data_IF_498818193462
#
_entry.id   IF_498818193462
#
_cell.length_a   1.000
_cell.length_b   1.000
_cell.length_c   1.000
_cell.angle_alpha   90.00
_cell.angle_beta   90.00
_cell.angle_gamma   90.00
#
_symmetry.space_group_name_H-M   'P 1'
#
loop_
_entity.id
_entity.type
_entity.pdbx_description
1 polymer ?
#
# COMPACT_ATOMS: atom_id res chain seq x y z
N UNK A 1 -22.86 -6.40 -21.00
CA UNK A 1 -23.62 -5.84 -20.65
C UNK A 1 -23.68 -4.98 -19.55
N UNK A 2 -24.39 -3.72 -19.31
CA UNK A 2 -23.79 -2.91 -18.18
C UNK A 2 -24.12 -3.41 -16.66
N UNK A 3 -24.90 -4.64 -16.31
CA UNK A 3 -24.88 -5.10 -14.74
C UNK A 3 -23.82 -5.83 -14.89
N UNK A 4 -23.24 -6.82 -15.43
CA UNK A 4 -22.32 -7.92 -15.37
C UNK A 4 -21.02 -7.33 -14.78
N UNK A 5 -21.08 -5.88 -14.18
CA UNK A 5 -19.58 -5.17 -14.04
C UNK A 5 -19.87 -5.60 -12.43
N UNK A 6 -18.13 -6.07 -12.06
CA UNK A 6 -17.77 -6.62 -11.06
C UNK A 6 -18.37 -6.99 -10.09
N UNK A 7 -19.36 -8.17 -10.72
CA UNK A 7 -19.94 -9.62 -10.38
C UNK A 7 -18.63 -10.66 -9.67
N UNK A 8 -18.35 -10.96 -8.58
CA UNK A 8 -17.51 -11.94 -7.91
C UNK A 8 -18.38 -13.25 -7.85
N UNK A 9 -20.02 -13.64 -8.02
CA UNK A 9 -20.08 -14.64 -8.32
C UNK A 9 -21.13 -14.92 -9.23
N UNK A 10 -20.92 -16.03 -10.00
CA UNK A 10 -21.25 -16.20 -11.10
C UNK A 10 -22.16 -18.04 -10.97
N UNK A 11 -23.47 -17.98 -10.99
CA UNK A 11 -24.44 -19.36 -11.17
C UNK A 11 -24.25 -20.04 -13.03
N UNK A 12 -24.23 -21.26 -12.79
CA UNK A 12 -23.80 -22.00 -13.93
C UNK A 12 -25.84 -22.09 -14.52
N UNK A 13 -26.04 -21.49 -15.21
CA UNK A 13 -27.71 -21.81 -15.23
C UNK A 13 -28.22 -22.27 -16.68
N UNK A 14 -27.98 -23.97 -16.94
CA UNK A 14 -28.11 -24.41 -18.01
C UNK A 14 -28.04 -26.13 -17.95
N UNK A 15 -28.32 -26.83 -19.24
CA UNK A 15 -27.83 -28.44 -18.99
C UNK A 15 -26.33 -28.71 -19.71
N UNK A 16 -25.16 -29.00 -19.39
CA UNK A 16 -24.06 -29.59 -19.77
C UNK A 16 -24.43 -31.09 -20.44
N UNK A 17 -24.20 -31.24 -21.28
CA UNK A 17 -24.04 -32.16 -22.46
C UNK A 17 -22.71 -32.65 -23.22
N UNK A 18 -22.63 -34.11 -23.03
CA UNK A 18 -21.74 -34.49 -23.53
C UNK A 18 -21.19 -34.70 -25.11
N UNK A 19 -20.44 -34.76 -25.85
CA UNK A 19 -20.30 -34.73 -26.98
C UNK A 19 -21.34 -35.38 -27.62
N UNK A 20 -21.93 -36.75 -27.23
CA UNK A 20 -22.86 -37.55 -27.63
C UNK A 20 -24.40 -37.43 -27.60
N UNK A 21 -24.38 -36.13 -26.47
CA UNK A 21 -25.83 -35.36 -26.21
C UNK A 21 -26.07 -35.56 -25.03
N UNK A 22 -25.75 -36.45 -24.35
CA UNK A 22 -26.09 -37.11 -23.04
C UNK A 22 -26.12 -35.96 -22.14
N UNK A 23 -27.37 -35.95 -21.22
CA UNK A 23 -26.92 -35.14 -20.08
C UNK A 23 -26.12 -35.05 -18.89
N UNK A 24 -24.88 -33.99 -18.48
CA UNK A 24 -24.04 -34.40 -17.50
C UNK A 24 -25.05 -33.74 -15.98
N UNK A 25 -25.13 -34.48 -14.94
CA UNK A 25 -25.15 -33.81 -13.51
C UNK A 25 -24.24 -32.72 -13.46
N UNK A 26 -24.37 -31.50 -13.46
CA UNK A 26 -23.95 -30.39 -12.91
C UNK A 26 -23.22 -30.66 -11.51
N UNK A 27 -24.08 -31.44 -10.37
CA UNK A 27 -23.49 -31.88 -9.13
C UNK A 27 -22.41 -32.97 -9.13
N UNK A 28 -21.85 -33.63 -10.55
CA UNK A 28 -20.98 -34.31 -10.41
C UNK A 28 -19.41 -33.48 -11.10
N UNK A 29 -19.49 -32.46 -11.41
CA UNK A 29 -19.07 -31.72 -12.72
C UNK A 29 -17.85 -30.76 -11.72
N UNK A 30 -18.22 -31.10 -9.81
CA UNK A 30 -17.58 -29.69 -9.14
C UNK A 30 -18.10 -28.61 -9.11
N UNK A 31 -18.11 -28.00 -8.13
CA UNK A 31 -18.27 -26.51 -7.70
C UNK A 31 -17.55 -25.85 -8.84
N UNK A 32 -18.73 -24.92 -9.33
CA UNK A 32 -18.44 -23.56 -10.32
C UNK A 32 -17.69 -23.06 -9.29
N UNK A 33 -15.86 -22.21 -9.32
CA UNK A 33 -15.17 -21.44 -8.71
C UNK A 33 -15.00 -20.07 -9.92
N UNK A 34 -15.59 -19.00 -9.25
CA UNK A 34 -15.32 -17.56 -9.90
C UNK A 34 -13.61 -17.61 -9.65
N UNK A 35 -13.21 -17.24 -10.80
CA UNK A 35 -11.77 -17.20 -10.82
C UNK A 35 -11.47 -15.79 -10.83
N UNK A 36 -11.78 -14.98 -11.47
CA UNK A 36 -11.67 -13.76 -11.45
C UNK A 36 -13.52 -12.96 -11.59
N UNK A 37 -13.70 -11.62 -11.19
CA UNK A 37 -14.38 -10.95 -10.92
C UNK A 37 -15.01 -10.42 -12.91
N UNK A 38 -16.45 -10.19 -13.01
CA UNK A 38 -16.63 -9.57 -14.22
C UNK A 38 -15.70 -8.21 -14.52
N UNK A 39 -15.62 -8.21 -15.75
CA UNK A 39 -15.24 -7.17 -16.25
C UNK A 39 -16.02 -6.33 -17.85
N UNK A 40 -15.38 -5.44 -18.39
CA UNK A 40 -16.24 -4.28 -19.38
C UNK A 40 -17.19 -4.34 -19.52
N UNK A 41 -17.60 -4.48 -18.23
CA UNK A 41 -18.93 -3.57 -18.62
C UNK A 41 -19.23 -2.20 -17.88
N UNK A 42 -20.20 -1.28 -18.17
CA UNK A 42 -19.96 0.05 -17.79
C UNK A 42 -21.55 0.60 -17.85
N UNK A 43 -21.69 1.89 -16.98
CA UNK A 43 -22.35 2.97 -17.40
C UNK A 43 -22.36 3.99 -18.41
N UNK A 44 -23.03 4.62 -18.95
CA UNK A 44 -23.34 5.78 -19.36
C UNK A 44 -22.04 6.73 -19.29
N UNK A 45 -21.16 7.04 -20.18
CA UNK A 45 -19.91 8.17 -20.08
C UNK A 45 -19.80 9.34 -19.50
N UNK A 46 -19.38 9.53 -18.54
CA UNK A 46 -19.26 10.97 -17.60
C UNK A 46 -18.94 12.11 -18.38
N UNK A 47 -20.03 13.13 -17.99
CA UNK A 47 -20.03 14.59 -18.98
C UNK A 47 -18.45 14.61 -18.44
N UNK A 48 -17.20 14.57 -17.16
CA UNK A 48 -16.38 14.65 -17.11
C UNK A 48 -15.14 14.28 -18.29
N UNK A 49 -15.36 12.88 -18.26
CA UNK A 49 -15.01 11.95 -19.56
C UNK A 49 -15.23 12.45 -21.13
N UNK A 50 -16.34 13.05 -21.27
CA UNK A 50 -16.55 13.61 -22.50
C UNK A 50 -15.71 14.64 -22.45
N UNK A 51 -16.01 16.01 -21.46
CA UNK A 51 -14.91 17.22 -21.36
C UNK A 51 -13.52 16.91 -21.64
N UNK A 52 -13.02 15.69 -21.54
CA UNK A 52 -11.59 15.66 -21.42
C UNK A 52 -11.12 15.21 -23.15
N UNK A 53 -11.98 14.00 -22.98
CA UNK A 53 -11.32 13.25 -24.58
C UNK A 53 -12.20 13.82 -25.76
N UNK A 54 -13.20 14.37 -25.89
CA UNK A 54 -13.82 15.30 -26.94
C UNK A 54 -12.99 16.22 -27.23
N UNK A 55 -12.21 16.88 -27.15
CA UNK A 55 -11.09 18.02 -27.60
C UNK A 55 -9.91 17.06 -28.13
N UNK A 56 -9.65 16.77 -27.54
CA UNK A 56 -8.42 15.66 -27.51
C UNK A 56 -8.60 15.13 -28.98
N UNK A 57 -9.61 14.25 -28.96
CA UNK A 57 -9.89 13.63 -30.10
C UNK A 57 -9.95 14.78 -32.02
N UNK A 58 -10.75 15.60 -31.36
CA UNK A 58 -10.77 16.74 -32.16
C UNK A 58 -9.88 17.06 -32.80
N UNK A 59 -8.56 17.33 -32.00
CA UNK A 59 -7.68 18.09 -32.48
C UNK A 59 -6.60 17.01 -32.88
N UNK A 60 -6.62 15.44 -32.78
CA UNK A 60 -6.06 14.52 -33.09
C UNK A 60 -6.07 14.24 -34.30
N UNK A 61 -7.22 15.09 -35.00
CA UNK A 61 -8.31 14.37 -35.96
C UNK A 61 -7.95 13.06 -36.40
N UNK A 62 -8.51 11.98 -35.74
CA UNK A 62 -9.02 10.97 -35.47
C UNK A 62 -6.88 9.65 -35.96
N UNK A 63 -6.19 10.94 -36.09
CA UNK A 63 -4.98 10.14 -36.42
C UNK A 63 -3.74 10.20 -35.11
N UNK A 64 -3.47 8.76 -34.36
CA UNK A 64 -2.53 9.32 -33.45
C UNK A 64 -1.40 8.82 -33.70
N UNK A 65 -0.19 10.18 -34.02
CA UNK A 65 1.12 10.36 -33.97
C UNK A 65 1.95 10.82 -32.91
N UNK A 66 1.06 11.21 -31.64
CA UNK A 66 2.05 11.70 -30.34
C UNK A 66 1.52 10.48 -29.50
N UNK A 67 1.88 10.78 -28.24
CA UNK A 67 1.69 9.60 -26.96
C UNK A 67 0.17 10.26 -26.95
N UNK A 68 0.15 11.56 -26.53
CA UNK A 68 -1.23 11.76 -25.92
C UNK A 68 -2.49 12.25 -26.99
N UNK A 69 -2.00 11.86 -28.28
CA UNK A 69 -2.92 10.96 -29.40
C UNK A 69 -3.67 9.74 -29.31
N UNK A 70 -2.52 9.12 -28.68
CA UNK A 70 -2.60 7.33 -28.70
C UNK A 70 -3.86 7.32 -27.27
N UNK A 71 -3.49 8.44 -26.09
CA UNK A 71 -4.19 8.62 -25.51
C UNK A 71 -5.83 8.77 -25.68
N UNK A 72 -5.84 10.02 -26.47
CA UNK A 72 -7.07 10.61 -26.83
C UNK A 72 -8.29 9.65 -27.45
N UNK A 73 -7.44 8.95 -28.38
CA UNK A 73 -7.52 7.53 -29.29
C UNK A 73 -8.44 6.58 -28.44
N UNK A 74 -7.44 5.95 -27.63
CA UNK A 74 -8.16 5.03 -26.94
C UNK A 74 -9.01 5.00 -26.29
N UNK A 75 -9.50 6.49 -25.40
CA UNK A 75 -10.81 6.92 -24.66
C UNK A 75 -11.94 6.60 -25.61
N UNK A 76 -11.58 7.21 -26.89
CA UNK A 76 -12.56 6.78 -27.75
C UNK A 76 -13.21 5.74 -28.33
N UNK A 77 -12.11 4.48 -28.48
CA UNK A 77 -12.08 3.16 -29.05
C UNK A 77 -12.68 2.48 -27.52
N UNK A 78 -11.98 2.80 -26.61
CA UNK A 78 -12.92 1.77 -25.40
C UNK A 78 -13.41 2.90 -24.09
N UNK A 79 -14.36 3.09 -24.13
CA UNK A 79 -15.24 4.01 -23.31
C UNK A 79 -14.90 3.78 -21.78
N UNK A 80 -14.57 2.58 -21.20
CA UNK A 80 -14.30 1.69 -19.99
C UNK A 80 -12.92 2.04 -19.70
N UNK A 81 -12.16 3.44 -20.12
CA UNK A 81 -11.23 3.57 -19.15
C UNK A 81 -11.14 4.55 -18.34
N UNK A 82 -10.78 4.41 -16.95
CA UNK A 82 -10.51 5.03 -16.16
C UNK A 82 -9.20 6.65 -16.32
N UNK A 83 -8.58 5.65 -16.06
CA UNK A 83 -7.03 6.05 -17.24
C UNK A 83 -5.95 5.55 -17.50
N UNK A 84 -5.40 6.40 -18.82
CA UNK A 84 -4.27 5.48 -19.60
C UNK A 84 -3.59 6.74 -20.09
N UNK A 85 -2.29 5.86 -20.20
CA UNK A 85 -0.51 6.82 -20.42
C UNK A 85 -0.21 6.25 -22.00
N UNK A 86 0.31 7.03 -22.29
CA UNK A 86 1.14 6.18 -24.00
C UNK A 86 2.72 7.20 -23.69
N UNK A 87 3.57 5.90 -23.94
CA UNK A 87 4.85 6.54 -24.07
C UNK A 87 5.69 6.10 -25.13
N UNK A 88 6.80 7.04 -25.88
CA UNK A 88 7.51 6.06 -26.81
C UNK A 88 8.20 5.21 -26.56
N UNK A 89 8.80 4.22 -26.90
CA UNK A 89 9.57 2.96 -26.72
C UNK A 89 11.00 3.44 -26.83
N UNK A 90 11.62 4.60 -27.23
CA UNK A 90 12.33 5.77 -26.58
C UNK A 90 12.86 5.48 -25.60
N UNK A 91 11.34 6.33 -24.52
CA UNK A 91 11.59 6.10 -23.71
C UNK A 91 12.11 5.32 -22.45
N UNK A 92 12.07 3.96 -23.35
CA UNK A 92 12.30 2.51 -22.13
C UNK A 92 13.75 2.55 -21.89
N UNK A 93 14.09 1.81 -20.89
CA UNK A 93 15.48 0.98 -20.61
C UNK A 93 15.71 -0.69 -21.31
N UNK A 94 16.18 -1.47 -22.32
CA UNK A 94 16.44 -0.34 -23.22
C UNK A 94 15.68 -0.03 -24.12
N UNK A 95 16.21 1.44 -25.16
CA UNK A 95 15.25 1.73 -25.83
C UNK A 95 14.83 1.22 -26.68
N UNK A 96 13.62 0.80 -27.11
CA UNK A 96 12.15 0.08 -28.18
C UNK A 96 11.79 1.06 -29.34
N UNK A 97 12.38 1.86 -30.23
CA UNK A 97 12.30 2.55 -31.48
C UNK A 97 11.21 1.58 -32.09
N UNK A 98 9.99 2.94 -32.56
CA UNK A 98 9.20 2.02 -33.37
C UNK A 98 8.00 1.78 -33.09
N UNK A 99 7.93 1.57 -31.43
CA UNK A 99 6.88 1.14 -30.69
C UNK A 99 6.00 2.47 -29.83
N UNK A 100 5.23 2.04 -29.53
CA UNK A 100 4.12 3.19 -28.70
C UNK A 100 3.89 2.33 -27.84
N UNK A 101 4.17 2.26 -26.08
CA UNK A 101 4.01 1.74 -25.29
C UNK A 101 2.75 2.38 -24.32
N UNK A 102 1.44 1.43 -23.88
CA UNK A 102 0.24 1.92 -23.76
C UNK A 102 -0.15 1.29 -22.53
N UNK A 103 -0.68 1.96 -21.07
CA UNK A 103 -0.90 1.23 -20.15
C UNK A 103 -2.31 1.67 -19.88
N UNK A 104 -3.22 0.65 -19.48
CA UNK A 104 -4.28 1.36 -19.10
C UNK A 104 -4.77 0.90 -18.08
N UNK A 105 -6.00 1.46 -17.03
CA UNK A 105 -6.44 1.11 -15.85
C UNK A 105 -8.11 1.30 -16.59
N UNK A 106 -8.95 0.36 -16.66
CA UNK A 106 -10.08 -0.12 -16.45
C UNK A 106 -11.19 0.65 -15.46
N UNK A 107 -12.13 1.05 -15.58
CA UNK A 107 -12.97 1.78 -14.73
C UNK A 107 -13.19 0.55 -14.13
N UNK A 108 -13.33 -1.08 -14.31
CA UNK A 108 -13.97 -1.99 -13.62
C UNK A 108 -13.00 -3.22 -13.79
N UNK A 109 -12.33 -3.49 -12.47
CA UNK A 109 -11.14 -4.34 -12.89
C UNK A 109 -9.56 -4.08 -12.68
N UNK A 110 -8.63 -4.58 -12.36
CA UNK A 110 -7.76 -4.19 -12.18
C UNK A 110 -6.71 -4.39 -13.28
N UNK A 111 -7.10 -5.04 -14.04
CA UNK A 111 -6.37 -5.31 -15.35
C UNK A 111 -7.28 -5.01 -16.39
N UNK A 112 -6.69 -5.32 -17.81
CA UNK A 112 -7.27 -5.41 -19.19
C UNK A 112 -6.89 -7.49 -19.69
N UNK A 113 -8.25 -7.91 -20.05
CA UNK A 113 -7.73 -9.35 -20.38
C UNK A 113 -6.96 -9.26 -21.98
N UNK A 114 -6.38 -10.44 -21.56
CA UNK A 114 -5.50 -10.12 -22.90
C UNK A 114 -5.94 -10.37 -24.20
N UNK A 115 -7.27 -10.94 -24.51
CA UNK A 115 -7.95 -10.62 -25.53
C UNK A 115 -8.85 -9.00 -25.92
N UNK A 116 -9.10 -8.23 -24.52
CA UNK A 116 -9.44 -7.15 -25.03
C UNK A 116 -7.91 -6.30 -25.10
N UNK A 117 -6.82 -6.32 -24.97
CA UNK A 117 -5.95 -6.15 -25.40
C UNK A 117 -5.49 -6.24 -26.87
N UNK A 118 -5.52 -7.40 -27.53
CA UNK A 118 -5.62 -7.72 -29.14
C UNK A 118 -6.56 -7.18 -29.41
N UNK A 119 -8.24 -7.34 -29.59
CA UNK A 119 -8.58 -6.39 -30.18
C UNK A 119 -8.54 -4.95 -30.34
N UNK A 120 -7.88 -4.01 -29.20
CA UNK A 120 -7.40 -3.04 -29.03
C UNK A 120 -6.46 -2.37 -29.63
N UNK A 121 -5.16 -3.79 -30.17
CA UNK A 121 -4.47 -3.00 -30.91
C UNK A 121 -4.76 -3.22 -32.07
N UNK A 122 -5.83 -4.21 -32.52
CA UNK A 122 -6.14 -4.13 -33.94
C UNK A 122 -7.08 -2.93 -34.61
N UNK A 123 -8.06 -2.04 -33.22
CA UNK A 123 -8.67 -1.11 -33.28
C UNK A 123 -7.50 -0.17 -33.63
N UNK A 124 -6.95 0.05 -32.82
CA UNK A 124 -5.56 0.88 -32.87
C UNK A 124 -5.01 1.14 -34.31
N UNK A 125 -4.06 0.03 -34.61
CA UNK A 125 -3.60 0.10 -35.64
C UNK A 125 -4.59 0.75 -37.15
N UNK A 126 -5.72 0.91 -37.04
CA UNK A 126 -6.49 2.19 -38.07
C UNK A 126 -6.44 3.82 -37.78
N UNK A 127 -5.96 3.76 -36.50
CA UNK A 127 -5.61 4.91 -36.26
C UNK A 127 -4.02 5.52 -36.20
N UNK A 128 -3.11 4.77 -36.28
CA UNK A 128 -1.47 4.38 -35.97
C UNK A 128 -1.22 4.86 -37.11
N UNK A 129 0.03 5.73 -37.42
CA UNK A 129 0.90 5.80 -38.41
C UNK A 129 2.02 4.72 -38.95
N UNK A 130 1.83 4.58 -39.99
CA UNK A 130 2.63 3.45 -40.67
C UNK A 130 4.18 3.25 -40.23
N UNK A 131 4.46 2.34 -39.68
CA UNK A 131 5.58 2.12 -38.53
C UNK A 131 6.15 2.44 -37.20
N UNK A 132 4.53 2.68 -36.65
CA UNK A 132 4.78 2.75 -35.49
C UNK A 132 3.91 1.64 -35.01
N UNK A 133 4.08 0.62 -34.20
CA UNK A 133 3.36 -0.44 -32.88
C UNK A 133 2.92 -0.15 -32.01
N UNK A 134 2.27 -0.09 -31.94
CA UNK A 134 1.22 0.09 -30.69
C UNK A 134 1.07 -1.40 -29.38
N UNK A 135 1.73 -1.16 -28.46
CA UNK A 135 2.02 -2.40 -27.51
C UNK A 135 1.50 -2.02 -26.43
N UNK A 136 0.84 -3.00 -25.61
CA UNK A 136 0.23 -3.04 -24.20
C UNK A 136 1.02 -3.24 -23.28
N UNK A 137 1.46 -3.00 -22.36
CA UNK A 137 2.28 -3.06 -21.24
C UNK A 137 1.51 -3.09 -19.71
N UNK A 138 1.73 -4.20 -18.90
CA UNK A 138 0.92 -4.01 -17.75
C UNK A 138 1.08 -3.06 -17.08
N UNK A 139 -0.12 -2.69 -15.98
CA UNK A 139 -0.39 -1.68 -15.05
C UNK A 139 0.72 -1.77 -14.11
N UNK A 140 1.40 -0.40 -13.65
CA UNK A 140 2.02 -0.63 -12.60
C UNK A 140 1.25 0.47 -11.31
N UNK A 141 1.21 -0.29 -9.84
CA UNK A 141 0.51 0.20 -9.23
C UNK A 141 1.70 1.14 -8.01
N UNK A 142 1.19 2.59 -7.45
CA UNK A 142 1.48 2.94 -6.31
C UNK A 142 0.56 3.17 -5.62
N UNK A 143 1.02 2.21 -4.68
CA UNK A 143 -0.51 2.32 -3.56
C UNK A 143 0.28 3.37 -2.61
N UNK A 144 -0.80 4.37 -2.07
CA UNK A 144 -0.79 4.87 -0.60
C UNK A 144 -1.44 5.06 0.52
N UNK A 145 -1.28 4.46 1.23
CA UNK A 145 -1.54 4.14 2.62
C UNK A 145 -1.54 4.80 3.65
N UNK A 146 -2.19 4.86 4.22
CA UNK A 146 -2.64 5.89 5.45
C UNK A 146 -2.48 5.06 6.53
N UNK A 147 -2.00 5.89 7.80
CA UNK A 147 -2.06 5.32 9.38
C UNK A 147 -2.60 6.92 9.77
N UNK A 148 -3.53 6.65 10.43
CA UNK A 148 -4.18 8.06 11.08
C UNK A 148 -4.57 7.75 12.30
N UNK A 149 -4.33 8.64 13.11
CA UNK A 149 -4.98 8.55 14.46
C UNK A 149 -5.83 9.85 15.00
N UNK A 150 -6.83 9.58 14.57
CA UNK A 150 -7.94 11.07 15.17
C UNK A 150 -8.01 11.11 16.06
N UNK A 151 -7.89 12.71 16.92
CA UNK A 151 -8.37 12.74 18.61
C UNK A 151 -9.18 12.90 18.38
N UNK A 152 -10.35 12.78 19.65
CA UNK A 152 -11.99 13.39 19.82
C UNK A 152 -12.57 13.40 20.51
N UNK A 153 -12.73 14.77 21.23
CA UNK A 153 -13.47 15.09 22.64
C UNK A 153 -14.99 14.27 22.76
N UNK A 154 -14.43 13.46 23.97
CA UNK A 154 -15.86 12.60 24.33
C UNK A 154 -16.92 13.48 24.65
N UNK A 155 -16.62 14.50 25.15
CA UNK A 155 -17.82 15.72 25.74
C UNK A 155 -18.80 15.70 24.25
N UNK A 156 -18.31 15.76 23.36
CA UNK A 156 -19.25 16.41 22.25
C UNK A 156 -19.72 15.30 21.14
N UNK A 157 -19.23 13.67 21.23
CA UNK A 157 -19.15 12.83 20.72
C UNK A 157 -18.70 11.69 21.28
N UNK A 158 -19.71 10.57 22.14
CA UNK A 158 -18.84 9.32 22.89
C UNK A 158 -18.81 8.11 21.82
N UNK A 159 -18.83 8.62 20.75
CA UNK A 159 -19.60 7.31 19.41
C UNK A 159 -18.20 7.11 18.90
N UNK A 160 -16.51 6.45 19.12
CA UNK A 160 -15.55 6.29 18.13
C UNK A 160 -16.16 5.32 16.96
N UNK A 161 -16.97 4.54 16.90
CA UNK A 161 -16.99 3.64 15.89
C UNK A 161 -17.76 4.82 14.94
N UNK A 162 -18.92 4.94 14.83
CA UNK A 162 -19.77 6.20 14.07
C UNK A 162 -18.08 7.13 13.35
N UNK A 163 -17.48 8.03 14.55
CA UNK A 163 -16.05 8.65 13.83
C UNK A 163 -15.34 7.98 12.86
N UNK A 164 -14.88 6.88 13.21
CA UNK A 164 -14.37 6.03 12.27
C UNK A 164 -14.79 5.78 10.93
N UNK A 165 -16.54 5.16 10.75
CA UNK A 165 -16.80 5.07 9.95
C UNK A 165 -16.83 6.73 9.20
N UNK A 166 -17.16 7.32 9.65
CA UNK A 166 -17.51 9.04 9.02
C UNK A 166 -16.09 9.53 8.30
N UNK A 167 -14.93 9.10 9.17
CA UNK A 167 -13.99 9.03 8.50
C UNK A 167 -13.12 8.47 7.45
N UNK A 168 -13.72 6.94 7.57
CA UNK A 168 -13.82 5.65 6.29
C UNK A 168 -14.29 6.47 5.14
N UNK A 169 -15.47 6.76 5.13
CA UNK A 169 -16.37 6.97 4.28
C UNK A 169 -15.85 8.47 3.19
N UNK A 170 -14.93 9.52 4.61
CA UNK A 170 -14.35 11.16 3.37
C UNK A 170 -13.48 10.63 2.97
N UNK A 171 -12.47 9.36 3.59
CA UNK A 171 -11.14 8.89 2.96
C UNK A 171 -11.54 8.14 1.45
N UNK A 172 -12.69 7.35 1.51
CA UNK A 172 -13.20 6.78 0.45
C UNK A 172 -13.56 7.56 -0.21
N UNK A 173 -14.01 8.56 -0.31
CA UNK A 173 -14.88 9.61 -0.91
C UNK A 173 -13.36 10.34 -1.62
N UNK A 174 -12.31 10.99 -1.20
CA UNK A 174 -11.41 11.37 -1.78
C UNK A 174 -10.26 10.25 -2.57
N UNK A 175 -10.64 9.14 -2.32
CA UNK A 175 -9.63 8.32 -2.93
C UNK A 175 -10.51 7.75 -4.48
N UNK A 176 -11.76 8.13 -4.26
CA UNK A 176 -12.39 8.56 -5.61
C UNK A 176 -12.18 9.44 -6.59
N UNK A 177 -11.88 10.35 -6.13
CA UNK A 177 -11.48 11.30 -6.55
C UNK A 177 -10.09 11.75 -7.87
N UNK A 178 -10.40 12.40 -9.01
CA UNK A 178 -9.68 11.97 -10.07
C UNK A 178 -8.37 12.51 -10.18
N UNK A 179 -7.99 13.08 -8.75
CA UNK A 179 -6.47 13.40 -8.29
C UNK A 179 -6.05 12.82 -8.00
N UNK A 180 -6.25 11.55 -7.24
CA UNK A 180 -5.60 10.62 -6.69
C UNK A 180 -5.32 9.53 -7.68
N UNK A 181 -6.67 8.52 -8.01
CA UNK A 181 -6.55 7.52 -8.42
C UNK A 181 -6.42 7.82 -10.47
N UNK A 182 -5.11 8.02 -10.68
CA UNK A 182 -4.60 7.95 -12.07
C UNK A 182 -3.09 7.62 -12.51
N UNK A 183 -3.41 7.62 -13.44
CA UNK A 183 -1.58 7.93 -14.21
C UNK A 183 -1.38 9.31 -13.52
N UNK A 184 0.23 9.90 -13.36
CA UNK A 184 0.80 10.66 -12.89
C UNK A 184 0.04 11.45 -11.90
N UNK A 185 -1.06 10.48 -10.97
CA UNK A 185 -2.06 11.27 -9.81
C UNK A 185 -0.88 11.77 -8.81
N UNK A 186 -1.39 12.53 -7.84
CA UNK A 186 -1.02 13.46 -6.89
C UNK A 186 -1.88 12.91 -5.36
N UNK A 187 -1.62 12.43 -4.42
CA UNK A 187 -1.58 12.73 -3.16
C UNK A 187 -1.49 13.63 -2.27
N UNK A 188 -2.27 14.28 -2.02
CA UNK A 188 -2.20 15.81 -1.05
C UNK A 188 -2.97 15.88 -0.04
N UNK A 189 -1.81 15.45 0.71
CA UNK A 189 -1.59 14.92 2.57
C UNK A 189 -2.50 15.93 3.07
N UNK A 190 -2.24 17.35 2.87
CA UNK A 190 -3.05 18.54 3.67
C UNK A 190 -4.92 18.21 3.59
N UNK A 191 -5.17 18.06 1.88
CA UNK A 191 -6.16 17.73 2.18
C UNK A 191 -7.23 16.42 2.38
N UNK A 192 -5.94 15.61 2.62
CA UNK A 192 -6.13 14.33 3.36
C UNK A 192 -6.79 14.76 4.70
N UNK A 193 -5.90 15.27 5.79
CA UNK A 193 -5.62 15.99 6.89
C UNK A 193 -6.88 16.55 7.19
N UNK A 194 -7.17 17.31 6.54
CA UNK A 194 -8.71 18.43 6.52
C UNK A 194 -9.66 17.73 6.19
N UNK A 195 -9.62 16.66 5.61
CA UNK A 195 -11.01 15.98 5.10
C UNK A 195 -11.14 14.99 6.41
N UNK A 196 -10.12 14.23 7.02
CA UNK A 196 -10.79 13.80 8.50
C UNK A 196 -10.80 14.94 9.33
N UNK A 197 -10.13 15.84 9.62
CA UNK A 197 -10.90 16.79 10.94
C UNK A 197 -12.25 17.37 10.50
N UNK A 198 -12.55 17.57 9.05
CA UNK A 198 -13.98 18.13 8.86
C UNK A 198 -15.07 17.06 8.81
N UNK A 199 -14.70 16.00 9.44
CA UNK A 199 -15.59 14.40 9.70
C UNK A 199 -17.00 15.02 10.57
N UNK A 200 -16.24 15.66 11.25
CA UNK A 200 -17.13 16.35 12.69
C UNK A 200 -16.51 17.27 13.83
N UNK A 201 -17.32 18.15 13.98
CA UNK A 201 -16.59 18.81 15.24
C UNK A 201 -16.13 18.15 16.56
N UNK A 202 -16.10 17.19 16.94
CA UNK A 202 -15.63 16.54 18.04
C UNK A 202 -14.37 16.29 17.65
N UNK A 203 -14.03 16.25 16.15
CA UNK A 203 -12.39 15.73 15.96
C UNK A 203 -11.57 17.04 16.53
N UNK A 204 -10.69 16.95 17.40
CA UNK A 204 -9.67 18.43 17.67
C UNK A 204 -8.47 18.38 17.00
N UNK A 205 -8.05 16.92 16.45
CA UNK A 205 -6.48 17.02 15.69
C UNK A 205 -6.76 15.78 15.09
N UNK A 206 -5.55 15.10 14.27
CA UNK A 206 -5.18 14.22 13.79
C UNK A 206 -3.90 14.07 13.63
N UNK A 207 -3.18 12.61 13.68
CA UNK A 207 -1.56 12.81 13.36
C UNK A 207 -2.10 11.28 12.35
N UNK A 208 -1.31 11.93 11.19
CA UNK A 208 -1.78 11.03 10.58
C UNK A 208 0.12 10.75 9.05
N UNK A 209 0.17 9.35 8.96
CA UNK A 209 1.57 8.95 8.45
C UNK A 209 1.49 8.43 7.02
N UNK A 210 1.74 9.03 6.10
CA UNK A 210 1.78 8.36 4.54
C UNK A 210 2.89 6.78 4.32
N UNK A 211 2.27 6.05 4.11
CA UNK A 211 3.18 5.18 3.56
C UNK A 211 3.19 4.87 2.12
N UNK A 212 3.78 4.56 1.66
CA UNK A 212 4.41 4.15 0.22
C UNK A 212 4.37 2.68 -0.12
N UNK A 213 3.46 1.73 -1.04
CA UNK A 213 3.66 0.51 -1.44
C UNK A 213 3.86 0.31 -3.10
N UNK A 214 4.77 -0.86 -3.32
CA UNK A 214 4.82 -1.24 -4.31
C UNK A 214 4.76 -3.07 -4.50
N UNK A 215 3.82 -3.44 -5.30
CA UNK A 215 3.75 -4.64 -5.81
C UNK A 215 4.78 -5.44 -6.66
N UNK A 216 5.69 -6.27 -6.08
CA UNK A 216 6.91 -7.00 -7.30
C UNK A 216 6.12 -8.41 -7.24
N UNK A 217 6.19 -8.60 -8.68
CA UNK A 217 5.76 -9.92 -9.02
C UNK A 217 6.98 -10.75 -9.30
N UNK A 218 7.09 -11.84 -8.57
CA UNK A 218 7.84 -12.62 -8.37
C UNK A 218 8.25 -13.39 -9.61
N UNK A 219 9.50 -13.89 -10.07
CA UNK A 219 9.13 -14.85 -11.04
C UNK A 219 10.28 -16.01 -10.34
N UNK A 220 9.50 -17.27 -10.17
CA UNK A 220 9.74 -18.05 -9.07
C UNK A 220 10.48 -19.16 -9.74
N UNK A 221 11.72 -19.76 -9.37
CA UNK A 221 12.43 -21.00 -9.36
C UNK A 221 13.43 -20.56 -10.60
N UNK A 222 13.76 -19.06 -10.24
CA UNK A 222 14.63 -18.66 -11.53
C UNK A 222 15.44 -17.48 -10.87
N UNK A 223 16.52 -17.66 -11.40
CA UNK A 223 17.54 -16.49 -10.61
C UNK A 223 16.72 -15.02 -11.40
N UNK A 224 16.27 -13.94 -10.87
CA UNK A 224 16.47 -12.65 -11.68
C UNK A 224 16.77 -11.73 -10.66
N UNK A 225 17.28 -10.29 -10.46
CA UNK A 225 17.43 -9.01 -10.59
C UNK A 225 15.80 -8.41 -10.57
N UNK A 226 15.55 -7.49 -9.88
CA UNK A 226 14.46 -6.73 -9.62
C UNK A 226 14.93 -5.02 -9.48
N UNK A 227 14.25 -4.63 -10.24
CA UNK A 227 14.24 -2.77 -9.71
C UNK A 227 13.13 -2.60 -9.64
N UNK A 228 12.47 -1.75 -8.05
CA UNK A 228 11.43 -1.43 -8.14
C UNK A 228 11.32 -0.01 -7.47
N UNK A 229 10.73 1.04 -8.82
CA UNK A 229 10.82 2.38 -9.15
C UNK A 229 9.77 3.00 -8.15
N UNK A 230 9.37 3.59 -7.15
CA UNK A 230 8.24 4.60 -6.98
C UNK A 230 8.20 5.87 -7.08
N UNK A 231 9.52 6.63 -7.18
CA UNK A 231 9.79 8.07 -7.96
C UNK A 231 9.21 9.03 -7.08
N UNK A 232 9.45 8.44 -5.71
CA UNK A 232 9.47 9.76 -4.53
C UNK A 232 10.48 9.70 -3.85
N UNK A 233 10.89 10.86 -3.22
CA UNK A 233 11.86 10.58 -2.07
C UNK A 233 11.60 9.48 -1.42
N UNK A 234 12.33 8.83 -0.65
CA UNK A 234 12.41 7.95 0.84
C UNK A 234 12.74 8.94 2.26
N UNK A 235 12.14 8.59 3.16
CA UNK A 235 12.42 9.00 4.03
C UNK A 235 14.15 8.67 4.70
N UNK A 236 14.39 9.05 5.25
CA UNK A 236 16.10 8.14 5.72
C UNK A 236 16.09 8.44 7.18
N UNK A 237 15.96 7.61 7.89
CA UNK A 237 16.45 7.30 9.08
C UNK A 237 17.40 6.86 9.93
N UNK A 238 18.61 6.82 10.66
CA UNK A 238 19.69 6.14 10.72
C UNK A 238 19.57 4.81 11.56
N UNK A 239 18.47 4.77 12.21
CA UNK A 239 18.24 3.35 12.61
C UNK A 239 18.14 2.42 11.89
N UNK A 240 17.72 2.59 10.06
CA UNK A 240 17.44 1.42 9.31
C UNK A 240 16.12 1.39 9.24
N UNK A 241 15.41 -0.02 8.63
CA UNK A 241 14.47 -0.28 8.05
C UNK A 241 13.50 0.56 7.64
N UNK A 242 13.69 2.03 6.91
CA UNK A 242 12.86 2.80 6.17
C UNK A 242 11.84 1.65 4.83
N UNK A 243 12.49 0.92 4.55
CA UNK A 243 11.68 -0.18 3.58
C UNK A 243 11.59 -1.61 4.31
N UNK A 244 10.57 -2.51 3.98
CA UNK A 244 10.09 -3.28 4.46
C UNK A 244 9.48 -4.24 3.51
N UNK A 245 9.59 -5.28 3.57
CA UNK A 245 8.74 -6.02 2.63
C UNK A 245 7.80 -7.37 3.44
N UNK A 246 7.05 -7.76 2.30
CA UNK A 246 6.37 -9.13 2.96
C UNK A 246 7.25 -10.11 2.83
N UNK A 247 6.76 -11.46 3.35
CA UNK A 247 7.92 -12.44 3.50
C UNK A 247 7.65 -13.41 1.96
N UNK A 248 8.49 -14.06 1.97
CA UNK A 248 9.36 -15.03 0.64
C UNK A 248 10.06 -16.23 0.70
N UNK A 249 10.28 -16.77 0.13
CA UNK A 249 11.45 -18.03 0.48
C UNK A 249 12.36 -17.66 -0.72
N UNK A 250 13.88 -18.13 -0.58
CA UNK A 250 14.77 -18.07 -1.69
C UNK A 250 15.74 -19.34 -0.92
N UNK A 251 15.96 -19.18 -2.06
CA UNK A 251 17.21 -20.43 -2.51
C UNK A 251 18.05 -20.61 -1.52
N UNK A 252 18.56 -21.71 -1.08
CA UNK A 252 19.85 -21.85 0.12
C UNK A 252 19.53 -20.77 1.35
N UNK A 253 18.10 -20.83 1.76
CA UNK A 253 17.83 -20.33 3.18
C UNK A 253 16.96 -20.79 3.75
N UNK A 254 16.79 -21.63 4.73
CA UNK A 254 15.40 -22.30 5.50
C UNK A 254 14.48 -21.02 6.57
N UNK A 255 13.15 -21.04 6.17
CA UNK A 255 12.47 -20.05 6.27
C UNK A 255 11.90 -19.26 5.49
N UNK A 256 10.66 -18.34 6.41
CA UNK A 256 10.53 -16.83 5.52
C UNK A 256 11.25 -15.63 5.62
N UNK A 257 11.91 -15.37 4.50
CA UNK A 257 12.52 -14.08 4.40
C UNK A 257 12.13 -13.06 4.34
N UNK A 258 12.28 -11.77 5.16
CA UNK A 258 11.90 -10.53 4.73
C UNK A 258 13.24 -9.62 4.41
N UNK A 259 12.72 -8.57 3.53
CA UNK A 259 13.62 -7.48 3.14
C UNK A 259 13.51 -6.54 4.16
N UNK A 260 15.00 -5.68 4.29
CA UNK A 260 14.66 -4.07 4.70
C UNK A 260 16.16 -3.65 4.27
N UNK A 261 16.02 -2.44 4.39
CA UNK A 261 17.42 -1.22 4.57
C UNK A 261 18.32 -1.08 5.48
N UNK A 262 19.71 -1.13 5.21
CA UNK A 262 20.60 -0.66 6.07
C UNK A 262 21.16 0.93 5.62
N UNK A 263 21.13 1.80 6.64
CA UNK A 263 21.22 3.32 6.03
C UNK A 263 23.37 3.12 5.79
N UNK A 264 23.42 3.90 4.46
CA UNK A 264 24.95 4.15 4.40
C UNK A 264 24.93 5.23 4.45
N UNK A 265 23.98 5.90 3.76
CA UNK A 265 24.31 7.62 4.08
C UNK A 265 22.88 8.16 3.26
N UNK A 266 23.01 9.56 3.63
CA UNK A 266 21.48 10.03 3.31
C UNK A 266 20.88 9.67 1.99
N UNK A 267 21.50 9.33 1.47
CA UNK A 267 21.58 8.97 -0.48
C UNK A 267 21.38 7.67 -0.76
N UNK A 268 22.06 7.26 -0.15
CA UNK A 268 22.01 5.61 -0.64
C UNK A 268 22.28 4.54 0.94
N UNK A 269 21.90 3.59 0.79
CA UNK A 269 21.21 2.32 1.41
C UNK A 269 21.36 0.93 1.19
N UNK A 270 21.43 -0.03 2.11
CA UNK A 270 22.16 -0.96 1.44
C UNK A 270 20.71 -2.30 1.59
N UNK A 271 20.44 -2.71 0.97
CA UNK A 271 19.04 -4.18 1.05
C UNK A 271 20.03 -5.41 1.73
N UNK A 272 19.11 -5.49 3.30
CA UNK A 272 19.69 -6.92 3.37
C UNK A 272 18.38 -7.74 3.48
N UNK A 273 18.66 -9.06 3.48
CA UNK A 273 17.76 -10.35 3.63
C UNK A 273 18.02 -10.82 5.14
N UNK A 274 16.84 -10.85 6.03
CA UNK A 274 16.79 -11.54 7.32
C UNK A 274 15.57 -12.45 7.30
N UNK A 275 15.65 -13.66 8.40
CA UNK A 275 14.33 -14.26 9.23
C UNK A 275 14.34 -13.61 10.70
N UNK A 276 13.19 -14.43 11.25
CA UNK A 276 13.16 -13.90 12.70
C UNK A 276 13.13 -15.31 13.45
N UNK A 277 13.96 -14.98 14.45
CA UNK A 277 14.13 -16.72 15.21
C UNK A 277 12.85 -16.53 16.03
N UNK A 278 12.96 -18.07 16.85
CA UNK A 278 11.62 -18.11 17.41
C UNK A 278 11.52 -17.07 18.47
N UNK A 279 12.56 -15.90 19.23
CA UNK A 279 12.17 -15.48 19.64
C UNK A 279 11.74 -13.87 19.24
N UNK A 280 11.42 -13.73 18.30
CA UNK A 280 10.74 -12.94 17.86
C UNK A 280 12.28 -12.28 16.86
N UNK A 281 13.36 -11.96 17.35
CA UNK A 281 14.33 -11.48 16.82
C UNK A 281 14.78 -11.59 15.46
N UNK A 282 15.41 -10.49 14.58
CA UNK A 282 15.97 -10.86 13.41
C UNK A 282 17.33 -11.16 12.80
N UNK A 283 17.39 -12.28 12.44
CA UNK A 283 18.39 -12.97 12.13
C UNK A 283 18.47 -12.32 10.53
N UNK A 284 20.31 -11.50 10.23
CA UNK A 284 19.94 -11.17 8.84
C UNK A 284 21.18 -12.63 8.57
N UNK A 285 20.27 -13.67 7.24
CA UNK A 285 21.18 -14.24 6.50
C UNK A 285 21.79 -13.88 5.46
N UNK A 286 21.73 -12.29 4.72
CA UNK A 286 22.25 -11.91 3.34
C UNK A 286 22.31 -10.54 3.61
N UNK A 287 23.59 -10.28 4.38
CA UNK A 287 23.66 -8.41 4.70
C UNK A 287 23.50 -7.69 2.97
N UNK A 288 24.17 -8.41 1.92
CA UNK A 288 24.27 -7.60 0.19
C UNK A 288 23.03 -8.33 -0.46
N UNK A 289 22.08 -7.68 -0.28
CA UNK A 289 20.73 -8.47 -1.13
C UNK A 289 20.51 -7.22 -2.09
N UNK A 290 21.20 -6.50 -1.62
CA UNK A 290 20.42 -5.18 -3.13
C UNK A 290 21.15 -3.98 -2.67
N UNK A 291 20.47 -2.86 -3.21
CA UNK A 291 20.78 -0.81 -2.98
C UNK A 291 19.49 -0.20 -2.78
N UNK A 292 19.75 0.70 -2.00
CA UNK A 292 18.36 1.56 -1.75
C UNK A 292 18.99 2.94 -2.13
N UNK A 293 18.41 3.47 -2.86
CA UNK A 293 18.47 5.04 -3.21
C UNK A 293 17.28 5.37 -3.24
N UNK A 294 17.62 6.33 -1.70
CA UNK A 294 16.73 7.12 -0.91
C UNK A 294 16.43 8.20 -1.92
N UNK A 295 17.07 9.17 -2.46
CA UNK A 295 16.86 10.47 -3.07
C UNK A 295 15.94 10.14 -4.50
N UNK A 296 16.10 9.01 -5.07
CA UNK A 296 15.03 9.14 -6.18
C UNK A 296 14.29 7.89 -6.04
N UNK A 297 14.28 6.87 -5.12
CA UNK A 297 13.34 6.36 -4.68
C UNK A 297 13.03 4.99 -5.41
N UNK A 298 14.48 4.56 -5.37
CA UNK A 298 14.68 2.88 -6.08
C UNK A 298 14.89 2.24 -5.15
N UNK A 299 15.12 1.00 -5.53
CA UNK A 299 14.99 -0.11 -4.88
C UNK A 299 15.56 -1.16 -5.69
N UNK A 300 16.72 -1.71 -6.15
CA UNK A 300 17.39 -2.29 -6.61
C UNK A 300 17.76 -3.88 -5.84
N UNK A 301 17.00 -4.86 -6.44
CA UNK A 301 17.50 -6.26 -5.24
C UNK A 301 18.40 -7.12 -6.59
N UNK A 302 19.47 -7.90 -6.26
CA UNK A 302 20.52 -8.31 -6.47
C UNK A 302 19.84 -9.88 -6.84
N UNK A 303 20.23 -10.14 -7.97
CA UNK A 303 20.08 -11.46 -8.51
C UNK A 303 19.83 -12.82 -7.43
N UNK A 304 18.87 -13.39 -7.16
CA UNK A 304 18.58 -14.06 -6.31
C UNK A 304 17.44 -15.03 -6.98
N UNK A 305 17.07 -16.26 -6.29
CA UNK A 305 16.10 -17.66 -6.85
C UNK A 305 14.66 -17.20 -5.85
N UNK A 306 13.98 -16.63 -6.08
CA UNK A 306 12.78 -16.63 -5.07
C UNK A 306 12.09 -18.18 -5.60
N UNK A 307 11.73 -18.83 -4.09
CA UNK A 307 10.94 -20.10 -4.85
C UNK A 307 9.77 -19.64 -4.46
N UNK A 308 9.22 -19.09 -3.19
CA UNK A 308 7.73 -18.61 -3.12
C UNK A 308 7.39 -17.75 -2.14
N UNK A 309 6.09 -16.87 -2.32
CA UNK A 309 5.77 -15.88 -1.47
C UNK A 309 4.94 -16.13 -0.58
N UNK A 310 4.94 -15.05 0.73
CA UNK A 310 3.47 -15.53 1.64
C UNK A 310 2.29 -15.14 0.69
N UNK A 311 2.01 -13.54 -0.24
CA UNK A 311 1.35 -13.42 -0.67
C UNK A 311 0.32 -14.02 -2.05
N UNK A 312 -0.59 -14.51 -2.05
CA UNK A 312 -0.74 -14.74 -3.40
C UNK A 312 -0.39 -14.25 -5.01
N UNK A 313 -0.61 -14.91 -5.73
CA UNK A 313 0.14 -14.36 -6.78
C UNK A 313 1.31 -14.31 -7.44
N UNK A 314 2.14 -14.96 -6.02
CA UNK A 314 3.70 -14.40 -6.55
C UNK A 314 4.18 -12.82 -5.97
N UNK A 315 3.62 -12.74 -5.47
CA UNK A 315 3.62 -10.85 -4.64
C UNK A 315 4.64 -10.98 -4.09
N UNK A 316 5.71 -9.69 -3.74
CA UNK A 316 6.03 -9.44 -2.89
C UNK A 316 5.59 -8.10 -2.83
N UNK A 317 4.87 -7.39 -1.61
CA UNK A 317 4.83 -6.01 -1.30
C UNK A 317 5.71 -5.65 -0.75
N UNK A 318 6.63 -4.53 -1.34
CA UNK A 318 7.48 -3.70 -0.97
C UNK A 318 6.93 -2.11 -0.12
N UNK A 319 6.72 -1.78 1.62
CA UNK A 319 6.26 -0.50 1.62
C UNK A 319 7.90 0.45 1.91
N UNK A 320 7.60 1.39 1.94
CA UNK A 320 8.33 2.60 2.23
C UNK A 320 7.46 3.96 2.40
N UNK A 321 8.68 4.58 3.59
CA UNK A 321 7.75 5.30 4.03
C UNK A 321 8.28 7.05 3.26
N UNK A 322 7.67 7.75 2.77
CA UNK A 322 8.24 9.00 1.77
C UNK A 322 8.81 10.08 2.75
N UNK A 323 9.76 10.49 2.04
CA UNK A 323 10.43 11.78 2.80
C UNK A 323 9.15 13.06 2.73
N UNK A 324 8.67 13.46 1.59
CA UNK A 324 7.37 13.93 1.25
C UNK A 324 6.22 13.45 2.21
N UNK A 325 5.19 14.04 2.33
CA UNK A 325 3.81 13.22 2.81
C UNK A 325 2.78 13.84 1.67
N UNK A 326 3.10 14.25 0.56
CA UNK A 326 2.75 14.57 -0.60
C UNK A 326 3.22 13.69 -1.81
N UNK A 327 2.57 12.65 -2.10
CA UNK A 327 2.78 11.63 -3.44
C UNK A 327 2.48 12.05 -4.73
N UNK A 328 3.40 11.91 -5.64
CA UNK A 328 3.33 12.10 -6.75
C UNK A 328 4.11 11.21 -7.55
N UNK A 329 2.51 10.34 -8.54
CA UNK A 329 3.06 9.73 -9.72
C UNK A 329 3.37 9.92 -10.83
N UNK A 330 4.45 8.61 -11.44
CA UNK A 330 5.48 8.66 -12.49
C UNK A 330 4.26 8.50 -13.28
N UNK A 331 4.58 9.00 -14.70
CA UNK A 331 4.08 8.83 -15.76
C UNK A 331 3.28 7.62 -16.20
N UNK A 332 4.69 6.52 -15.95
CA UNK A 332 4.25 5.21 -15.91
C UNK A 332 3.47 4.71 -14.49
N UNK A 333 3.38 5.42 -13.88
CA UNK A 333 2.95 4.40 -12.46
C UNK A 333 1.27 4.96 -11.98
N UNK A 334 0.52 4.52 -12.12
CA UNK A 334 -0.62 4.48 -11.60
C UNK A 334 -0.75 4.82 -9.84
N UNK A 335 -1.09 6.11 -9.82
CA UNK A 335 -1.45 6.32 -7.88
C UNK A 335 -2.39 5.57 -7.38
N UNK A 336 -3.41 4.61 -6.59
CA UNK A 336 -3.90 4.00 -5.83
C UNK A 336 -3.87 4.64 -4.34
N UNK A 337 -5.05 4.81 -3.82
CA UNK A 337 -5.11 5.33 -2.21
C UNK A 337 -5.78 4.12 -2.58
N UNK A 338 -4.88 3.04 -1.08
CA UNK A 338 -5.75 2.44 -1.24
C UNK A 338 -6.20 2.09 0.69
N UNK A 339 -7.58 2.26 0.53
CA UNK A 339 -8.64 2.22 1.62
C UNK A 339 -8.28 0.68 2.98
N UNK A 340 -8.79 -0.04 2.34
CA UNK A 340 -8.46 -1.73 2.30
C UNK A 340 -7.14 -1.51 3.76
N UNK A 341 -5.90 -0.86 3.14
CA UNK A 341 -4.72 -1.03 3.77
C UNK A 341 -4.48 0.14 4.96
N UNK A 342 -5.53 1.41 5.36
CA UNK A 342 -5.41 2.43 5.02
C UNK A 342 -6.19 1.67 7.28
N UNK A 343 -5.38 2.55 8.07
CA UNK A 343 -5.36 2.40 9.41
C UNK A 343 -6.11 3.55 9.58
N UNK A 344 -7.06 3.60 10.56
CA UNK A 344 -7.89 4.44 11.19
C UNK A 344 -7.82 4.23 12.82
N UNK A 345 -7.30 4.81 13.79
CA UNK A 345 -7.12 4.51 15.28
C UNK A 345 -7.95 5.70 15.80
N UNK A 346 -9.02 5.86 16.64
CA UNK A 346 -10.07 7.07 16.79
C UNK A 346 -8.84 6.88 18.26
N UNK A 347 -8.35 8.37 18.85
CA UNK A 347 -7.76 8.20 20.07
C UNK A 347 -8.80 9.43 20.71
N UNK A 348 -8.92 9.04 22.09
CA UNK A 348 -9.73 10.02 23.14
C UNK A 348 -8.64 11.31 23.22
N UNK A 349 -8.98 12.10 23.27
CA UNK A 349 -8.56 13.52 23.41
C UNK A 349 -8.69 13.86 25.25
N UNK A 350 -8.01 13.42 25.91
CA UNK A 350 -7.86 13.21 27.28
C UNK A 350 -8.21 15.09 28.19
N UNK A 351 -7.27 15.97 26.86
CA UNK A 351 -7.15 17.19 27.57
C UNK A 351 -8.83 18.17 27.37
N UNK A 352 -9.19 17.88 25.81
CA UNK A 352 -10.54 18.69 25.31
C UNK A 352 -11.52 17.76 25.93
N UNK A 353 -11.59 16.58 26.58
CA UNK A 353 -12.80 16.20 26.95
C UNK A 353 -13.05 16.90 28.53
N UNK A 354 -11.90 17.37 29.30
CA UNK A 354 -11.37 17.74 29.83
C UNK A 354 -11.65 16.61 31.40
N UNK A 355 -11.35 15.81 31.39
CA UNK A 355 -10.97 14.49 31.76
C UNK A 355 -9.37 14.68 32.65
N UNK A 356 -8.49 15.42 31.88
CA UNK A 356 -7.50 15.74 32.49
C UNK A 356 -6.85 17.68 32.57
N UNK A 357 -7.40 17.50 33.92
CA UNK A 357 -7.30 18.97 33.78
C UNK A 357 -6.09 19.86 35.13
N UNK A 358 -5.43 18.61 35.25
CA UNK A 358 -4.06 19.13 36.00
C UNK A 358 -2.62 19.17 35.16
N UNK A 359 -2.62 19.77 34.00
CA UNK A 359 -1.96 19.73 32.89
C UNK A 359 -0.84 18.97 32.77
N UNK A 360 -1.13 17.73 33.10
CA UNK A 360 -0.32 16.49 32.53
C UNK A 360 0.04 16.59 31.17
N UNK A 361 1.32 16.24 30.52
CA UNK A 361 1.50 16.25 29.17
C UNK A 361 1.19 15.18 28.29
N UNK A 362 0.38 15.03 27.35
CA UNK A 362 -0.09 14.33 26.31
C UNK A 362 1.13 13.85 26.10
N UNK A 363 1.25 12.37 26.34
CA UNK A 363 2.41 10.97 25.28
C UNK A 363 1.81 10.63 24.61
N UNK A 364 2.14 11.04 23.14
CA UNK A 364 1.83 10.14 22.05
C UNK A 364 2.87 9.40 22.09
N UNK A 365 2.56 7.91 22.17
CA UNK A 365 3.80 6.47 21.81
C UNK A 365 3.55 6.58 20.55
N UNK A 366 3.36 7.21 19.15
CA UNK A 366 3.84 6.88 18.12
C UNK A 366 4.83 5.97 17.44
N UNK A 367 4.94 5.18 17.03
CA UNK A 367 6.26 5.11 16.42
C UNK A 367 6.71 5.14 14.88
N UNK A 368 6.96 6.36 14.67
CA UNK A 368 6.40 7.46 13.75
C UNK A 368 7.96 6.68 12.65
N UNK A 369 8.76 6.24 13.00
CA UNK A 369 10.10 6.33 12.33
C UNK A 369 10.56 4.57 12.13
N UNK A 370 9.32 3.54 12.34
CA UNK A 370 9.20 2.10 12.09
C UNK A 370 8.02 2.30 11.49
N UNK A 371 8.45 1.55 9.44
CA UNK A 371 7.13 1.28 9.29
C UNK A 371 6.89 -0.10 9.72
N UNK A 372 5.89 -0.28 10.23
CA UNK A 372 5.57 -1.85 10.78
C UNK A 372 4.49 -1.72 9.48
N UNK A 373 4.59 -3.22 8.58
CA UNK A 373 4.11 -3.59 7.81
C UNK A 373 2.94 -3.98 8.11
N UNK A 374 1.61 -3.68 8.32
CA UNK A 374 0.37 -4.15 9.00
C UNK A 374 -0.64 -4.05 7.48
N UNK A 375 -1.29 -5.25 7.65
CA UNK A 375 -1.91 -5.40 6.33
C UNK A 375 -3.21 -6.42 7.33
N UNK A 376 -4.64 -5.72 7.08
CA UNK A 376 -5.98 -6.07 7.16
C UNK A 376 -6.14 -7.35 6.33
N UNK A 377 -5.93 -7.79 5.04
CA UNK A 377 -5.98 -9.40 5.07
C UNK A 377 -5.54 -10.34 5.70
N UNK A 378 -5.97 -11.22 5.60
CA UNK A 378 -5.76 -12.87 5.82
C UNK A 378 -4.09 -13.11 5.69
N UNK A 379 -3.32 -12.00 5.64
CA UNK A 379 -1.95 -12.40 5.05
C UNK A 379 -1.19 -12.83 6.65
N UNK A 380 -0.29 -14.20 7.20
CA UNK A 380 0.36 -13.75 8.04
C UNK A 380 1.72 -12.82 8.14
N UNK A 381 1.63 -11.85 7.18
CA UNK A 381 2.33 -10.65 7.68
C UNK A 381 1.99 -9.44 8.90
N UNK A 382 0.72 -9.53 9.41
CA UNK A 382 0.75 -9.05 10.19
C UNK A 382 1.47 -9.41 11.37
N UNK A 383 1.99 -10.14 11.98
CA UNK A 383 3.36 -10.54 12.77
C UNK A 383 4.41 -10.06 12.44
N UNK A 384 5.11 -9.38 10.99
CA UNK A 384 6.02 -9.01 11.11
C UNK A 384 6.27 -7.37 12.17
N UNK A 385 5.10 -6.38 12.16
CA UNK A 385 5.48 -5.69 13.14
C UNK A 385 5.50 -5.55 14.36
N UNK A 386 4.80 -6.97 15.15
CA UNK A 386 4.98 -7.04 16.78
C UNK A 386 6.92 -7.47 16.94
N UNK A 387 7.31 -7.50 15.79
CA UNK A 387 9.19 -8.73 15.87
C UNK A 387 9.83 -7.40 15.33
N UNK A 388 9.77 -6.43 15.32
CA UNK A 388 10.59 -5.38 15.11
C UNK A 388 11.46 -5.07 16.37
N UNK A 389 12.89 -4.89 16.21
CA UNK A 389 13.32 -4.91 17.78
C UNK A 389 13.13 -3.72 18.43
N UNK A 390 12.91 -3.76 19.60
CA UNK A 390 12.09 -2.59 20.32
C UNK A 390 13.21 -1.51 20.79
N UNK A 391 14.61 -1.86 20.13
CA UNK A 391 15.76 -0.77 20.56
C UNK A 391 15.35 0.29 19.22
N UNK A 392 14.41 0.18 18.13
CA UNK A 392 14.48 1.05 17.34
C UNK A 392 12.76 2.16 17.73
N UNK A 393 12.42 1.33 19.30
CA UNK A 393 10.84 2.12 19.56
C UNK A 393 11.95 3.15 20.65
N UNK A 394 12.45 4.69 19.85
CA UNK A 394 12.26 5.13 21.41
C UNK A 394 11.42 5.74 22.21
N UNK A 395 11.13 5.04 23.63
CA UNK A 395 10.71 4.73 24.73
C UNK A 395 10.90 6.20 25.22
N UNK A 396 10.05 7.44 24.76
CA UNK A 396 10.20 8.95 25.48
C UNK A 396 9.51 8.38 27.19
N UNK A 397 10.35 8.21 27.58
CA UNK A 397 10.00 7.99 29.42
C UNK A 397 9.85 9.59 29.33
N UNK A 398 8.31 9.54 29.89
CA UNK A 398 8.18 11.07 30.42
C UNK A 398 8.09 10.91 31.53
N UNK A 399 9.07 11.72 32.70
CA UNK A 399 8.69 11.21 34.10
C UNK A 399 7.69 12.01 34.65
N UNK A 400 6.53 11.51 34.99
CA UNK A 400 5.29 12.57 35.54
C UNK A 400 5.51 12.62 36.71
N UNK A 401 5.87 14.37 36.66
CA UNK A 401 6.15 14.77 38.36
C UNK A 401 4.42 15.13 38.94
N UNK A 402 3.87 13.91 39.43
CA UNK A 402 2.33 14.59 40.30
C UNK A 402 1.16 14.18 39.83
N UNK A 403 0.69 13.51 39.61
CA UNK A 403 -0.50 12.86 39.47
C UNK A 403 -1.07 11.80 38.83
N UNK A 404 -1.97 10.72 39.57
CA UNK A 404 -2.56 9.70 39.33
C UNK A 404 -3.37 9.33 37.43
N UNK A 405 -2.44 8.94 36.77
CA UNK A 405 -2.91 8.95 35.53
C UNK A 405 -2.63 7.34 35.06
N UNK A 406 -3.74 6.81 34.81
CA UNK A 406 -3.41 5.18 33.68
C UNK A 406 -3.02 5.64 32.85
N UNK A 407 -1.92 5.15 32.95
CA UNK A 407 -0.61 5.06 31.85
C UNK A 407 -1.25 3.59 31.18
N UNK A 408 -1.39 3.53 29.86
CA UNK A 408 -2.01 2.10 29.39
C UNK A 408 -0.86 1.95 28.43
N UNK A 409 0.29 2.04 29.77
CA UNK A 409 1.31 0.86 28.96
C UNK A 409 1.24 -0.39 28.92
N UNK A 410 0.68 -1.06 27.58
CA UNK A 410 1.22 -2.07 26.84
C UNK A 410 2.17 -2.36 27.30
N UNK A 411 2.75 -2.93 28.84
CA UNK A 411 3.71 -3.83 29.18
C UNK A 411 3.59 -5.28 28.99
N UNK A 412 4.08 -5.75 27.73
CA UNK A 412 4.41 -7.53 27.94
C UNK A 412 4.91 -7.74 29.21
N UNK A 413 4.37 -8.01 29.92
CA UNK A 413 5.10 -8.72 31.37
C UNK A 413 5.74 -9.84 30.63
N UNK A 414 6.95 -10.30 30.53
CA UNK A 414 7.54 -11.28 30.55
C UNK A 414 7.58 -11.65 32.74
N UNK A 415 6.89 -12.31 32.61
CA UNK A 415 7.16 -12.63 34.28
C UNK A 415 8.24 -14.14 34.07
N UNK A 416 9.06 -13.34 35.17
CA UNK A 416 9.91 -13.83 35.42
C UNK A 416 9.81 -13.96 36.84
N UNK A 417 9.32 -15.18 37.48
CA UNK A 417 8.90 -15.70 38.56
C UNK A 417 10.65 -16.40 39.22
N UNK A 418 11.06 -15.03 40.07
CA UNK A 418 12.31 -14.86 41.18
C UNK A 418 10.98 -14.99 42.48
N UNK A 419 11.19 -16.33 43.18
CA UNK A 419 10.91 -16.56 44.68
C UNK A 419 11.84 -15.84 44.89
N UNK A 420 11.98 -15.03 45.82
CA UNK A 420 13.28 -14.71 47.24
C UNK A 420 12.26 -14.96 48.89
N UNK A 421 12.41 -15.94 48.91
CA UNK A 421 12.29 -16.44 50.79
C UNK A 421 12.77 -14.76 51.76
N UNK A 422 11.85 -14.04 52.20
CA UNK A 422 12.61 -13.11 53.42
C UNK A 422 12.85 -13.78 54.26
N UNK A 423 13.58 -13.82 55.01
CA UNK A 423 13.77 -14.21 56.74
C UNK A 423 14.15 -12.74 57.22
N UNK A 424 13.30 -12.66 58.43
CA UNK A 424 13.76 -11.24 59.17
C UNK A 424 14.42 -11.02 60.03
N UNK A 425 14.41 -9.81 60.48
CA UNK A 425 15.68 -9.34 61.35
C UNK A 425 15.64 -8.03 61.77
N UNK A 426 15.27 -7.54 62.31
CA UNK A 426 15.13 -6.39 63.54
C UNK A 426 16.13 -5.22 63.70
N UNK A 427 15.59 -4.05 63.99
CA UNK A 427 16.67 -3.60 65.60
C UNK A 427 16.93 -1.85 64.53
N UNK A 428 16.68 -0.90 65.13
CA UNK A 428 18.12 -0.39 65.60
C UNK A 428 17.78 1.16 65.15
N UNK A 429 17.39 2.03 65.70
CA UNK A 429 17.29 4.08 65.61
C UNK A 429 18.76 4.53 65.53
N UNK A 430 19.16 5.19 65.00
CA UNK A 430 20.01 6.78 65.49
C UNK A 430 20.18 7.53 64.39
N UNK A 431 19.35 8.86 64.53
CA UNK A 431 19.89 10.19 64.40
C UNK A 431 21.17 10.69 64.12
N UNK A 432 21.50 11.97 63.62
CA UNK A 432 22.75 12.92 63.63
C UNK A 432 23.25 13.26 62.16
N UNK A 433 22.88 14.10 61.60
CA UNK A 433 23.53 15.56 61.98
C UNK A 433 24.64 15.97 60.74
N UNK A 434 23.94 17.02 60.04
CA UNK A 434 24.84 18.49 59.77
C UNK A 434 25.81 18.29 58.38
N UNK A 435 25.48 18.92 58.52
CA UNK A 435 26.53 20.19 56.66
C UNK A 435 25.98 20.18 55.54
#
# INVERSE_FOLDING_TARGET
GREGNGASEFSFVGNITNQDGGSINPALIGLVTTEEKSRDGDNIESISSIKYFAPRIYSSQYRAVTSSDYESVLGYIYPNVESVTAFGGEEMSPPRFGKVFISVKPRNGDFLSDETKRELIQKLKSYAVAGIVPEFIDLKYLYVELETNPYYNTSLNDDPDNLKTGVSNALTQYSRSIDVNKFGGRFKYSKAVSLIDSVDSSITSNITLVKIRRDLKAVLGQFAQYEVCYGNRFHTQESSYNVVSTGFTIEGVTGTVYLADEVINKEKGRIFFFTYTEGGTPNIVKKNAGTVDYMHGEILIDTCNILSTVIANNVIEIQAIPHSNDIIGLRDLYVKFDMSNTTINMVQDLIASGENTSGSRFVHTHSYYMPTFTRKSNSPVGTVSALLPSSATGTSTSTTTGGTYATSTTTTSSSTTTTTTSSGGGGGSSSGGGY
#
